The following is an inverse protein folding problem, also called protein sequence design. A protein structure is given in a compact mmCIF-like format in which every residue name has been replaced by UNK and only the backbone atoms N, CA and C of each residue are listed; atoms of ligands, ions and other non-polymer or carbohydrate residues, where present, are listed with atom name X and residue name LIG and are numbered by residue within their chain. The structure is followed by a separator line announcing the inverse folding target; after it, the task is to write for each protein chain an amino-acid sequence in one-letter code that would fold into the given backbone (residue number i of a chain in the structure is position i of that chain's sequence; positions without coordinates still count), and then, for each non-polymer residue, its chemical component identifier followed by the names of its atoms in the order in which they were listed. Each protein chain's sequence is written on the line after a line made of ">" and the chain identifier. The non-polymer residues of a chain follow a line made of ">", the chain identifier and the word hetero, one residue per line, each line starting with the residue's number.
data_IF_523344236032
#
_entry.id   IF_523344236032
#
_cell.length_a   1.000
_cell.length_b   1.000
_cell.length_c   1.000
_cell.angle_alpha   90.00
_cell.angle_beta   90.00
_cell.angle_gamma   90.00
#
_symmetry.space_group_name_H-M   'P 1'
#
loop_
_entity.id
_entity.type
_entity.pdbx_description
1 polymer ?
#
# COMPACT_ATOMS: atom_id res chain seq x y z
N UNK A 1 -3.07 52.10 -36.30
CA UNK A 1 -1.89 51.60 -37.31
C UNK A 1 -2.26 50.06 -38.18
N UNK A 2 -2.21 50.40 -39.60
CA UNK A 2 -2.77 48.86 -40.39
C UNK A 2 -1.16 48.23 -40.51
N UNK A 3 -0.39 47.09 -40.31
CA UNK A 3 0.19 46.39 -40.51
C UNK A 3 -0.92 45.09 -40.83
N UNK A 4 -1.63 45.31 -42.12
CA UNK A 4 -1.76 43.81 -42.63
C UNK A 4 -0.32 42.75 -43.52
N UNK A 5 -0.64 42.12 -44.25
CA UNK A 5 0.24 40.85 -44.95
C UNK A 5 1.82 40.51 -44.01
N UNK A 6 1.80 38.92 -43.41
CA UNK A 6 3.31 38.34 -43.83
C UNK A 6 2.68 37.28 -44.52
N UNK A 7 2.15 37.08 -45.87
CA UNK A 7 2.33 35.57 -46.24
C UNK A 7 1.97 33.96 -45.99
N UNK A 8 1.02 33.15 -46.40
CA UNK A 8 0.87 32.22 -47.22
C UNK A 8 2.15 31.55 -47.86
N UNK A 9 2.75 30.35 -47.47
CA UNK A 9 3.38 30.08 -48.01
C UNK A 9 3.93 28.92 -47.05
N UNK A 10 3.64 27.54 -47.45
CA UNK A 10 3.52 26.69 -48.16
C UNK A 10 4.61 25.49 -47.84
N UNK A 11 3.72 24.36 -47.40
CA UNK A 11 4.75 23.34 -47.54
C UNK A 11 4.51 22.61 -46.15
N UNK A 12 3.45 21.47 -46.34
CA UNK A 12 2.99 20.18 -46.05
C UNK A 12 3.70 19.96 -44.67
N UNK A 13 3.80 19.81 -43.45
CA UNK A 13 4.48 18.21 -42.69
C UNK A 13 3.06 18.52 -41.82
N UNK A 14 2.61 17.32 -42.84
CA UNK A 14 1.49 16.41 -42.15
C UNK A 14 2.31 15.39 -40.96
N UNK A 15 2.50 15.48 -39.39
CA UNK A 15 3.17 15.39 -38.82
C UNK A 15 1.71 14.32 -38.38
N UNK A 16 2.05 13.28 -38.69
CA UNK A 16 0.87 12.39 -38.10
C UNK A 16 0.76 12.15 -36.95
N UNK A 17 -0.05 12.57 -36.66
CA UNK A 17 -0.53 12.20 -35.14
C UNK A 17 -0.88 10.48 -34.77
N UNK A 18 0.13 10.25 -34.65
CA UNK A 18 0.47 8.81 -33.84
C UNK A 18 0.15 8.67 -32.86
N UNK A 19 -1.37 9.00 -32.68
CA UNK A 19 -2.24 8.66 -31.07
C UNK A 19 -1.45 7.38 -30.66
N UNK A 20 0.01 7.73 -30.25
CA UNK A 20 0.00 6.91 -29.16
C UNK A 20 -0.45 6.94 -27.80
N UNK A 21 -1.52 6.44 -27.61
CA UNK A 21 -2.63 6.29 -26.08
C UNK A 21 -1.61 5.58 -25.36
N UNK A 22 -0.83 6.42 -24.60
CA UNK A 22 0.11 6.05 -23.69
C UNK A 22 -1.19 5.76 -23.10
N UNK A 23 -1.87 4.84 -22.74
CA UNK A 23 -2.38 4.41 -21.40
C UNK A 23 -1.45 4.64 -20.71
N UNK A 24 -1.44 5.68 -19.75
CA UNK A 24 -0.91 6.07 -18.71
C UNK A 24 -1.24 5.23 -17.81
N UNK A 25 -0.97 3.97 -17.25
CA UNK A 25 -1.58 2.74 -16.18
C UNK A 25 -1.94 3.77 -15.44
N UNK A 26 -3.18 3.69 -14.97
CA UNK A 26 -3.90 4.47 -13.92
C UNK A 26 -2.91 3.77 -12.92
N UNK A 27 -1.46 4.51 -12.01
CA UNK A 27 -1.09 4.17 -11.26
C UNK A 27 -2.11 4.18 -10.14
N UNK A 28 -2.20 3.15 -9.49
CA UNK A 28 -2.69 2.86 -8.21
C UNK A 28 -1.80 3.51 -7.34
N UNK A 29 -2.53 4.87 -7.31
CA UNK A 29 -1.95 5.52 -6.22
C UNK A 29 -1.52 4.89 -5.35
N UNK A 30 -0.71 4.63 -4.79
CA UNK A 30 -0.43 3.51 -3.52
C UNK A 30 -0.09 5.08 -2.13
N UNK A 31 -1.13 4.66 -1.40
CA UNK A 31 -1.35 5.21 -0.10
C UNK A 31 0.35 5.58 0.28
N UNK A 32 0.73 7.14 0.50
CA UNK A 32 2.21 6.90 0.93
C UNK A 32 2.56 6.17 2.43
N UNK A 33 3.11 5.61 2.49
CA UNK A 33 2.99 4.67 4.06
C UNK A 33 3.87 5.86 5.08
N UNK A 34 4.38 6.91 4.58
CA UNK A 34 4.60 8.56 6.19
C UNK A 34 3.55 8.97 6.12
N UNK A 35 2.37 9.01 5.36
CA UNK A 35 1.04 9.51 5.50
C UNK A 35 -0.48 8.62 6.64
N UNK A 36 0.26 7.50 7.06
CA UNK A 36 -0.37 6.54 8.15
C UNK A 36 0.12 6.72 9.52
N UNK A 37 -0.34 6.93 10.13
CA UNK A 37 -0.41 6.75 11.88
C UNK A 37 -0.26 4.87 11.92
N UNK A 38 0.71 4.99 12.58
CA UNK A 38 0.94 3.36 13.45
C UNK A 38 0.37 3.47 14.70
N UNK A 39 -0.12 2.72 15.57
CA UNK A 39 -0.14 2.57 16.99
C UNK A 39 0.00 1.18 17.41
N UNK A 40 1.44 0.51 17.88
CA UNK A 40 1.64 -0.50 17.60
C UNK A 40 1.01 -1.11 19.47
N UNK A 41 0.31 -2.12 19.28
CA UNK A 41 0.25 -2.71 20.58
C UNK A 41 1.09 -3.87 21.29
N UNK A 42 0.63 -4.28 22.48
CA UNK A 42 1.60 -5.75 23.16
C UNK A 42 1.65 -7.18 21.73
N UNK A 43 0.53 -7.18 21.72
CA UNK A 43 0.12 -8.03 20.98
C UNK A 43 -0.74 -7.76 19.38
N UNK A 44 -1.19 -6.66 19.28
CA UNK A 44 -1.73 -6.62 18.04
C UNK A 44 -0.83 -4.55 17.86
N UNK A 45 -1.53 -4.41 16.59
CA UNK A 45 -1.88 -2.71 15.63
C UNK A 45 -2.59 -2.35 15.58
N UNK A 46 -2.75 -1.30 15.66
CA UNK A 46 -3.54 -0.80 15.03
C UNK A 46 -3.29 0.76 13.74
N UNK A 47 -3.87 0.74 12.54
CA UNK A 47 -3.33 2.02 11.77
C UNK A 47 -4.40 2.59 11.00
N UNK A 48 -4.03 3.64 10.81
CA UNK A 48 -4.95 4.65 9.81
C UNK A 48 -4.02 5.94 9.24
N UNK A 49 -4.26 5.66 7.92
CA UNK A 49 -3.85 6.65 6.74
C UNK A 49 -4.58 7.84 6.55
N UNK A 50 -4.16 8.75 6.51
CA UNK A 50 -4.91 10.11 6.71
C UNK A 50 -4.95 10.66 5.26
N UNK A 51 -3.83 10.59 4.19
CA UNK A 51 -3.79 10.99 2.78
C UNK A 51 -3.28 9.90 1.97
N UNK A 52 -3.38 9.78 0.85
CA UNK A 52 -3.05 8.73 -0.16
C UNK A 52 -4.39 8.71 -0.94
N UNK A 53 -3.93 7.77 -1.99
CA UNK A 53 -4.89 6.95 -2.84
C UNK A 53 -4.59 5.54 -2.58
N UNK A 54 -5.99 4.53 -2.82
CA UNK A 54 -6.13 2.90 -2.82
C UNK A 54 -6.26 2.49 -1.73
N UNK A 55 -5.95 1.43 -1.37
CA UNK A 55 -5.50 0.81 0.18
C UNK A 55 -4.17 0.33 0.53
N UNK A 56 -4.29 0.06 2.07
CA UNK A 56 -3.11 -0.17 2.12
C UNK A 56 -3.78 -1.21 3.15
N UNK A 57 -2.77 -2.27 3.71
CA UNK A 57 -2.71 -3.28 4.95
C UNK A 57 -1.57 -2.98 5.81
N UNK A 58 -2.22 -3.01 6.87
CA UNK A 58 -1.15 -3.09 8.16
C UNK A 58 -0.92 -4.82 8.33
N UNK A 59 0.22 -4.46 8.67
CA UNK A 59 1.68 -5.95 8.98
C UNK A 59 1.78 -6.29 10.01
N UNK A 60 2.11 -7.15 10.61
CA UNK A 60 2.73 -6.85 12.09
C UNK A 60 4.12 -8.52 12.20
N UNK A 61 5.09 -8.23 12.40
CA UNK A 61 6.49 -9.00 12.93
C UNK A 61 5.56 -9.57 14.14
N UNK A 62 5.81 -10.90 14.88
CA UNK A 62 5.58 -11.15 15.61
C UNK A 62 7.02 -11.69 16.10
N UNK A 63 6.84 -12.13 17.77
CA UNK A 63 7.95 -13.20 18.37
C UNK A 63 6.99 -14.01 19.34
N UNK A 64 6.67 -14.97 19.09
CA UNK A 64 6.21 -15.84 20.25
C UNK A 64 5.96 -17.61 19.85
N UNK A 65 5.37 -18.25 20.51
CA UNK A 65 4.81 -19.88 21.04
C UNK A 65 3.78 -19.52 19.29
N UNK A 66 4.10 -20.45 18.50
CA UNK A 66 3.15 -21.40 17.29
C UNK A 66 3.09 -22.96 17.69
N UNK A 67 1.56 -22.92 17.57
CA UNK A 67 1.55 -24.54 17.24
C UNK A 67 1.15 -25.25 16.34
N UNK A 68 2.02 -25.47 15.29
CA UNK A 68 1.98 -26.12 14.26
C UNK A 68 0.71 -26.86 14.26
N UNK A 69 0.31 -27.58 13.47
CA UNK A 69 -0.67 -28.55 13.21
C UNK A 69 -0.14 -30.07 13.32
N UNK A 70 1.00 -30.55 13.62
CA UNK A 70 2.27 -31.48 13.46
C UNK A 70 2.48 -32.09 14.97
N UNK A 71 3.41 -33.07 15.33
CA UNK A 71 3.30 -33.73 16.05
C UNK A 71 4.25 -32.73 17.38
N UNK A 72 5.21 -32.01 16.88
CA UNK A 72 6.68 -31.93 17.48
C UNK A 72 6.15 -30.35 18.26
N UNK A 73 4.93 -30.14 18.78
CA UNK A 73 4.37 -29.33 19.75
C UNK A 73 4.52 -28.20 19.76
N UNK A 74 4.20 -26.90 20.44
CA UNK A 74 4.36 -25.44 19.99
C UNK A 74 5.95 -25.13 20.37
N UNK A 75 6.43 -24.45 19.22
CA UNK A 75 7.44 -23.77 18.66
C UNK A 75 7.75 -22.37 19.20
N UNK A 76 8.57 -21.83 19.77
CA UNK A 76 9.34 -20.45 19.75
C UNK A 76 10.19 -19.87 18.96
N UNK A 77 9.52 -18.93 18.11
CA UNK A 77 10.29 -17.64 17.07
C UNK A 77 9.47 -16.95 16.45
N UNK A 78 9.97 -16.66 15.68
CA UNK A 78 9.74 -15.25 14.99
C UNK A 78 8.58 -15.68 14.30
N UNK A 79 7.44 -14.74 13.64
CA UNK A 79 6.37 -15.40 12.50
C UNK A 79 5.78 -13.68 12.16
N UNK A 80 5.34 -13.84 11.21
CA UNK A 80 4.32 -12.71 10.34
C UNK A 80 2.75 -12.82 11.06
N UNK A 81 2.01 -12.20 11.92
CA UNK A 81 1.43 -12.28 12.05
C UNK A 81 0.07 -11.90 11.26
N UNK A 82 -1.24 -11.82 11.99
CA UNK A 82 -2.27 -12.13 10.68
C UNK A 82 -2.64 -10.12 10.36
N UNK A 83 -2.52 -10.28 8.63
CA UNK A 83 -2.51 -8.84 8.13
C UNK A 83 -4.10 -8.44 8.38
N UNK A 84 -4.32 -7.18 8.46
CA UNK A 84 -5.50 -6.44 8.22
C UNK A 84 -5.53 -6.54 6.89
N UNK A 85 -7.07 -6.78 6.75
CA UNK A 85 -7.86 -6.19 5.95
C UNK A 85 -7.45 -5.03 4.87
N UNK A 86 -7.19 -5.14 3.14
CA UNK A 86 -6.77 -3.91 2.54
C UNK A 86 -7.87 -2.94 2.70
N UNK A 87 -7.69 -1.72 3.40
CA UNK A 87 -8.22 -0.24 3.59
C UNK A 87 -8.07 0.52 3.14
N UNK A 88 -9.31 1.50 2.51
CA UNK A 88 -8.95 3.01 1.99
C UNK A 88 -8.47 3.77 3.45
N UNK A 89 -8.14 5.00 2.62
CA UNK A 89 -7.71 6.17 3.26
C UNK A 89 -8.58 6.33 4.22
N UNK A 90 -8.78 6.71 5.14
CA UNK A 90 -9.51 7.15 6.66
C UNK A 90 -10.61 6.28 7.24
N UNK A 91 -10.03 4.90 6.88
CA UNK A 91 -10.37 3.87 7.18
C UNK A 91 -9.50 2.98 8.39
N UNK A 92 -9.86 2.64 9.65
CA UNK A 92 -8.84 1.66 10.29
C UNK A 92 -8.37 0.48 9.90
N UNK A 93 -7.43 -0.12 10.38
CA UNK A 93 -6.59 -1.04 10.17
C UNK A 93 -6.60 -2.03 11.56
N UNK A 94 -6.02 -3.51 11.51
CA UNK A 94 -6.11 -4.01 12.70
C UNK A 94 -5.05 -4.99 12.07
N UNK A 95 -3.92 -5.64 13.08
CA UNK A 95 -3.26 -6.32 12.74
C UNK A 95 -2.80 -7.18 13.88
N UNK A 96 -2.87 -8.60 14.25
CA UNK A 96 -2.73 -9.19 15.37
C UNK A 96 -1.29 -10.54 15.47
N UNK A 97 -0.61 -10.36 16.61
CA UNK A 97 0.19 -11.78 16.94
C UNK A 97 -0.39 -12.79 17.69
N UNK A 98 -1.77 -12.82 17.19
CA UNK A 98 -2.59 -14.56 17.80
C UNK A 98 -3.65 -14.63 16.48
N UNK A 99 -4.00 -15.89 17.08
CA UNK A 99 -4.85 -16.84 15.86
C UNK A 99 -4.86 -17.63 16.82
N UNK A 100 -5.87 -18.89 15.94
CA UNK A 100 -5.91 -20.15 17.21
C UNK A 100 -4.62 -20.90 16.98
N UNK A 101 -3.27 -20.69 16.00
CA UNK A 101 -2.26 -21.66 16.28
C UNK A 101 -1.14 -20.84 16.69
N UNK A 102 -1.43 -19.74 17.17
CA UNK A 102 -0.29 -18.57 17.83
C UNK A 102 -0.47 -17.36 18.50
N UNK A 103 0.64 -17.29 19.37
CA UNK A 103 0.41 -16.18 20.45
C UNK A 103 1.92 -15.42 20.84
N UNK A 104 1.79 -14.46 20.53
CA UNK A 104 3.28 -13.48 20.26
C UNK A 104 3.33 -12.13 20.65
N UNK A 105 3.99 -11.50 21.10
CA UNK A 105 4.19 -10.24 21.09
C UNK A 105 4.68 -9.45 19.63
N UNK A 106 4.08 -7.92 19.25
CA UNK A 106 4.32 -7.11 18.23
C UNK A 106 5.53 -6.60 18.02
N UNK A 107 6.33 -7.40 17.14
CA UNK A 107 7.88 -6.64 17.70
C UNK A 107 8.33 -5.58 16.76
N UNK A 108 7.50 -5.57 15.41
CA UNK A 108 6.93 -4.06 14.41
C UNK A 108 5.76 -4.21 13.75
N UNK A 109 5.29 -3.45 13.57
CA UNK A 109 4.31 -2.97 12.56
C UNK A 109 4.40 -2.03 11.70
N UNK A 110 3.80 -1.92 10.48
CA UNK A 110 4.43 -0.97 9.17
C UNK A 110 3.08 -1.20 8.07
N UNK A 111 2.54 -0.30 7.74
CA UNK A 111 1.67 -0.33 6.81
C UNK A 111 2.35 -0.41 4.96
N UNK A 112 1.65 -1.57 4.25
CA UNK A 112 2.18 -1.82 2.82
C UNK A 112 0.52 -1.46 1.72
N UNK A 113 1.15 0.02 1.01
CA UNK A 113 0.10 -0.34 -0.35
C UNK A 113 -0.26 -2.04 -0.62
N UNK A 114 -1.60 -1.93 -1.57
CA UNK A 114 -1.92 -2.67 -2.00
C UNK A 114 -2.48 -2.54 -3.18
#
# INVERSE_FOLDING_TARGET
>A
MRTLLWRIGGGGCLVTLASGLLIAGSGSAQADPDACYVEPGITDAVARCHDGAGASALEVECLGLMTPSTPDGPIFGAYSGTESVPSAVGQPMRASCISDDTLGITTRAFVTPR
#
